data_IF_143927556062
#
_entry.id   IF_143927556062
#
_cell.length_a   1.000
_cell.length_b   1.000
_cell.length_c   1.000
_cell.angle_alpha   90.00
_cell.angle_beta   90.00
_cell.angle_gamma   90.00
#
_symmetry.space_group_name_H-M   'P 1'
#
loop_
_entity.id
_entity.type
_entity.pdbx_description
1 polymer ?
#
# COMPACT_ATOMS: atom_id res chain seq x y z
N UNK A 1 -24.61 57.43 13.27
CA UNK A 1 -24.23 56.86 11.82
C UNK A 1 -22.75 56.03 12.36
N UNK A 2 -22.50 55.14 12.97
CA UNK A 2 -20.81 54.47 13.19
C UNK A 2 -20.62 53.22 12.34
N UNK A 3 -19.83 53.32 10.97
CA UNK A 3 -19.34 52.31 10.54
C UNK A 3 -18.73 51.18 11.11
N UNK A 4 -18.64 50.39 10.87
CA UNK A 4 -18.00 49.23 11.66
C UNK A 4 -16.87 48.49 10.91
N UNK A 5 -15.86 49.01 10.66
CA UNK A 5 -14.71 47.93 9.57
C UNK A 5 -14.39 46.54 9.76
N UNK A 6 -14.82 45.79 9.17
CA UNK A 6 -14.91 43.92 9.28
C UNK A 6 -13.54 44.37 8.94
N UNK A 7 -12.18 44.20 9.67
CA UNK A 7 -10.92 43.19 8.94
C UNK A 7 -10.88 42.13 8.81
N UNK A 8 -11.43 41.46 7.52
CA UNK A 8 -11.05 40.04 7.14
C UNK A 8 -9.60 40.19 7.32
N UNK A 9 -9.00 39.29 8.53
CA UNK A 9 -7.71 38.90 8.77
C UNK A 9 -7.47 37.98 7.21
N UNK A 10 -7.44 37.85 6.09
CA UNK A 10 -7.12 36.57 5.32
C UNK A 10 -5.86 35.76 6.09
N UNK A 11 -6.11 34.47 6.21
CA UNK A 11 -5.56 33.21 6.43
C UNK A 11 -4.60 32.76 6.10
N UNK A 12 -3.16 33.25 5.57
CA UNK A 12 -1.71 32.65 4.75
C UNK A 12 -2.41 31.20 5.12
N UNK A 13 -2.90 30.41 4.15
CA UNK A 13 -2.73 28.89 4.00
C UNK A 13 -1.39 28.34 3.59
N UNK A 14 -0.30 28.45 4.35
CA UNK A 14 1.22 27.88 4.14
C UNK A 14 0.79 27.18 3.38
N UNK A 15 1.55 26.53 2.38
CA UNK A 15 1.08 25.30 1.41
C UNK A 15 2.70 24.82 2.21
N UNK A 16 2.13 23.50 2.21
CA UNK A 16 2.97 22.51 2.79
C UNK A 16 3.93 21.87 1.58
N UNK A 17 4.69 21.93 0.99
CA UNK A 17 5.28 20.98 -0.31
C UNK A 17 5.81 19.53 0.64
N UNK A 18 4.71 18.89 0.47
CA UNK A 18 5.14 17.33 0.10
C UNK A 18 5.89 16.52 -0.83
N UNK A 19 7.55 16.35 -0.51
CA UNK A 19 8.16 15.89 -1.32
C UNK A 19 8.59 14.39 -0.56
N UNK A 20 7.61 13.50 -0.93
CA UNK A 20 7.38 12.53 -0.06
C UNK A 20 7.20 11.02 -0.95
N UNK A 21 7.22 10.89 -1.94
CA UNK A 21 6.70 9.89 -2.92
C UNK A 21 6.86 9.94 -4.41
N UNK A 22 8.12 10.76 -4.74
CA UNK A 22 8.37 10.77 -5.67
C UNK A 22 7.88 12.22 -6.49
N UNK A 23 7.59 13.31 -6.65
CA UNK A 23 8.11 14.43 -7.46
C UNK A 23 9.13 15.17 -7.71
N UNK A 24 9.78 14.78 -8.97
CA UNK A 24 10.84 15.28 -9.35
C UNK A 24 10.54 16.75 -9.71
N UNK A 25 11.89 17.38 -8.87
CA UNK A 25 12.37 18.53 -8.45
C UNK A 25 11.36 20.00 -9.15
N UNK A 26 10.26 20.32 -9.17
CA UNK A 26 9.55 21.26 -9.81
C UNK A 26 10.41 22.66 -9.55
N UNK A 27 11.16 22.98 -10.47
CA UNK A 27 12.04 24.52 -10.31
C UNK A 27 10.57 25.59 -10.51
N UNK A 28 11.02 27.00 -9.77
CA UNK A 28 10.14 27.89 -9.70
C UNK A 28 8.98 28.37 -10.96
N UNK A 29 7.79 28.71 -10.88
CA UNK A 29 7.09 28.97 -11.84
C UNK A 29 7.02 29.84 -13.21
N UNK A 30 7.05 29.05 -14.36
CA UNK A 30 6.35 30.21 -15.34
C UNK A 30 5.29 29.88 -15.50
N UNK A 31 4.10 30.86 -16.05
CA UNK A 31 2.95 30.48 -16.36
C UNK A 31 2.74 29.99 -17.85
N UNK A 32 2.40 28.60 -18.07
CA UNK A 32 1.79 27.95 -18.93
C UNK A 32 0.77 27.24 -18.88
N UNK A 33 -0.32 27.94 -19.97
CA UNK A 33 -1.33 27.34 -20.15
C UNK A 33 -1.29 25.90 -19.93
N UNK A 34 -2.54 25.34 -19.84
CA UNK A 34 -3.11 24.32 -20.01
C UNK A 34 -3.29 23.48 -21.22
N UNK A 35 -2.25 22.18 -21.04
CA UNK A 35 -2.59 21.05 -21.77
C UNK A 35 -1.72 19.42 -21.09
N UNK A 36 -2.63 18.97 -20.57
CA UNK A 36 -2.07 17.23 -20.46
C UNK A 36 -2.12 16.73 -18.63
N UNK A 37 -3.40 16.01 -18.99
CA UNK A 37 -3.96 15.71 -17.04
C UNK A 37 -2.62 14.67 -16.49
N UNK A 38 -2.46 15.06 -15.51
CA UNK A 38 -1.70 14.22 -14.45
C UNK A 38 -2.76 13.27 -14.03
N UNK A 39 -2.58 11.89 -14.94
CA UNK A 39 -3.81 10.30 -14.67
C UNK A 39 -4.12 9.77 -13.76
N UNK A 40 -5.31 10.66 -12.98
CA UNK A 40 -6.10 10.39 -12.05
C UNK A 40 -6.26 8.79 -12.50
N UNK A 41 -6.19 7.93 -11.60
CA UNK A 41 -6.19 6.47 -11.45
C UNK A 41 -7.52 5.92 -11.57
N UNK A 42 -8.31 5.70 -12.45
CA UNK A 42 -9.79 5.70 -12.58
C UNK A 42 -9.81 4.06 -11.52
N UNK A 43 -9.79 4.49 -10.26
CA UNK A 43 -9.65 2.73 -9.58
C UNK A 43 -11.12 2.03 -9.46
N UNK A 44 -12.42 3.23 -9.95
CA UNK A 44 -13.57 2.13 -10.27
C UNK A 44 -13.94 1.61 -11.10
N UNK A 45 -13.03 1.34 -11.97
CA UNK A 45 -12.81 0.77 -13.70
C UNK A 45 -12.38 -0.50 -13.70
N UNK A 46 -11.37 -0.75 -12.79
CA UNK A 46 -10.69 -1.54 -12.58
C UNK A 46 -10.91 -3.06 -12.45
N UNK A 47 -11.48 -3.40 -11.70
CA UNK A 47 -12.41 -4.83 -11.51
C UNK A 47 -14.05 -4.49 -11.27
N UNK A 48 -14.75 -5.48 -11.09
CA UNK A 48 -16.58 -5.39 -10.82
C UNK A 48 -16.27 -6.01 -9.28
N UNK A 49 -16.31 -4.68 -8.74
CA UNK A 49 -15.79 -4.52 -7.13
C UNK A 49 -17.59 -5.32 -6.34
N UNK A 50 -18.51 -4.92 -7.05
CA UNK A 50 -19.74 -5.48 -6.28
C UNK A 50 -19.97 -7.38 -7.05
N UNK A 51 -19.12 -7.56 -7.56
CA UNK A 51 -19.17 -9.51 -8.30
C UNK A 51 -18.45 -9.89 -6.97
N UNK A 52 -17.22 -8.55 -7.09
CA UNK A 52 -15.93 -9.88 -6.14
C UNK A 52 -16.52 -9.49 -4.36
N UNK A 53 -17.12 -8.60 -4.09
CA UNK A 53 -17.81 -8.33 -2.77
C UNK A 53 -17.07 -7.46 -2.22
N UNK A 54 -16.35 -6.67 -2.35
CA UNK A 54 -15.12 -5.17 -2.40
C UNK A 54 -16.39 -4.36 -1.99
N UNK A 55 -16.19 -3.54 -0.76
CA UNK A 55 -16.81 -1.95 -0.51
C UNK A 55 -15.22 -1.40 -0.49
N UNK A 56 -15.87 -0.33 -0.49
CA UNK A 56 -14.71 1.06 -0.62
C UNK A 56 -14.50 1.17 0.78
N UNK A 57 -13.00 1.56 1.48
CA UNK A 57 -12.50 1.34 2.73
C UNK A 57 -12.65 2.90 2.86
N UNK A 58 -13.44 2.80 4.34
CA UNK A 58 -13.87 4.28 5.22
C UNK A 58 -12.74 4.81 5.81
N UNK A 59 -12.33 5.98 5.57
CA UNK A 59 -10.82 6.62 6.22
C UNK A 59 -11.59 7.64 6.91
N UNK A 60 -10.34 7.59 7.83
CA UNK A 60 -10.72 8.30 9.23
C UNK A 60 -11.15 9.89 8.81
N UNK A 61 -12.03 10.62 9.94
CA UNK A 61 -12.37 11.85 9.01
C UNK A 61 -11.06 12.85 9.35
N UNK A 62 -9.88 12.33 9.51
CA UNK A 62 -8.64 13.48 9.96
C UNK A 62 -7.85 12.66 9.38
N UNK A 63 -6.39 13.00 8.84
CA UNK A 63 -5.25 12.48 8.83
C UNK A 63 -3.92 12.41 9.92
N UNK A 64 -4.43 12.98 11.05
CA UNK A 64 -3.13 12.90 12.40
C UNK A 64 -3.70 11.45 13.03
N UNK A 65 -4.41 10.91 12.62
CA UNK A 65 -5.17 9.31 12.97
C UNK A 65 -4.67 8.60 12.46
N UNK A 66 -3.73 8.77 11.21
CA UNK A 66 -3.04 7.52 10.50
C UNK A 66 -2.54 6.73 11.23
N UNK A 67 -2.69 5.47 11.29
CA UNK A 67 -2.11 3.89 11.98
C UNK A 67 -1.85 2.72 11.16
N UNK A 68 -0.59 2.55 10.86
CA UNK A 68 -0.24 0.75 9.94
C UNK A 68 -1.23 -0.12 10.78
N UNK A 69 -2.11 -0.70 9.83
CA UNK A 69 -2.69 -1.67 10.70
C UNK A 69 -1.50 -2.74 10.71
N UNK A 70 -1.69 -3.80 11.58
CA UNK A 70 -0.63 -5.47 10.88
C UNK A 70 -1.23 -6.00 9.54
N UNK A 71 -1.99 -6.16 9.08
CA UNK A 71 -2.09 -7.03 7.22
C UNK A 71 -1.33 -5.34 6.40
N UNK A 72 -0.95 -4.04 6.82
CA UNK A 72 -0.74 -3.43 5.97
C UNK A 72 0.73 -2.87 6.54
N UNK A 73 1.31 -3.25 7.89
CA UNK A 73 2.75 -3.62 8.09
C UNK A 73 3.23 -5.22 7.32
N UNK A 74 2.58 -6.15 7.70
CA UNK A 74 2.59 -7.75 7.21
C UNK A 74 3.33 -7.30 5.66
N UNK A 75 1.69 -6.55 4.56
CA UNK A 75 2.30 -6.71 3.48
C UNK A 75 3.44 -5.53 2.38
N UNK A 76 3.78 -4.30 4.11
CA UNK A 76 4.75 -3.59 3.38
C UNK A 76 6.22 -4.42 3.77
N UNK A 77 6.36 -5.55 4.70
CA UNK A 77 7.43 -6.59 4.87
C UNK A 77 7.50 -7.48 4.23
N UNK A 78 6.34 -8.01 3.05
CA UNK A 78 6.35 -8.74 2.03
C UNK A 78 7.01 -8.01 0.76
N UNK A 79 6.73 -6.90 0.67
CA UNK A 79 7.22 -6.31 -0.77
C UNK A 79 8.92 -6.02 -0.61
N UNK A 80 8.76 -5.57 0.96
CA UNK A 80 10.10 -5.58 1.38
C UNK A 80 11.27 -6.83 0.93
N UNK A 81 10.86 -7.99 1.13
CA UNK A 81 11.47 -8.91 1.51
C UNK A 81 11.85 -9.71 0.21
N UNK A 82 10.42 -9.37 -1.04
CA UNK A 82 10.86 -9.61 -2.12
C UNK A 82 11.83 -9.23 -2.82
N UNK A 83 12.15 -7.77 -2.75
CA UNK A 83 12.97 -7.19 -3.75
C UNK A 83 14.00 -5.64 -2.78
N UNK A 84 14.09 -5.59 -1.07
CA UNK A 84 14.60 -5.17 -0.60
C UNK A 84 13.93 -3.33 -0.86
N UNK A 85 13.97 -2.96 -2.17
CA UNK A 85 13.35 -1.82 -2.78
C UNK A 85 12.25 -2.11 -3.51
N UNK A 86 11.06 -1.60 -3.31
CA UNK A 86 9.98 -1.89 -4.30
C UNK A 86 9.30 -0.73 -5.08
N UNK A 87 8.89 -0.91 -6.40
CA UNK A 87 8.63 -0.03 -6.91
C UNK A 87 7.49 -0.79 -8.16
N UNK A 88 6.19 -0.19 -7.99
CA UNK A 88 5.11 -0.75 -9.30
C UNK A 88 5.92 -1.74 -10.34
N UNK A 89 6.93 -1.26 -11.28
CA UNK A 89 7.45 -2.05 -12.01
C UNK A 89 7.82 -3.70 -12.13
N UNK A 90 8.00 -3.73 -10.44
CA UNK A 90 8.91 -4.87 -10.44
C UNK A 90 7.30 -5.83 -10.32
N UNK A 91 5.91 -5.72 -10.44
CA UNK A 91 5.15 -6.82 -10.33
C UNK A 91 5.03 -7.20 -12.03
N UNK A 92 5.74 -5.97 -12.90
CA UNK A 92 5.81 -6.99 -14.12
C UNK A 92 7.12 -7.94 -14.58
N UNK A 93 7.62 -8.46 -13.39
CA UNK A 93 8.96 -9.61 -13.21
C UNK A 93 8.28 -10.95 -13.88
N UNK A 94 8.75 -11.92 -14.10
CA UNK A 94 8.28 -12.99 -14.52
C UNK A 94 8.28 -13.74 -13.18
N UNK A 95 8.98 -13.73 -12.60
CA UNK A 95 8.74 -14.59 -10.59
C UNK A 95 8.11 -13.72 -10.59
N UNK A 96 7.71 -12.73 -10.28
CA UNK A 96 6.53 -11.49 -9.03
C UNK A 96 5.00 -12.48 -9.00
N UNK A 97 4.41 -12.57 -10.13
CA UNK A 97 3.56 -14.04 -10.31
C UNK A 97 3.46 -15.67 -9.03
N UNK A 98 4.83 -16.38 -9.32
CA UNK A 98 4.72 -17.29 -8.45
C UNK A 98 5.44 -16.54 -7.29
N UNK A 99 5.95 -15.81 -7.10
CA UNK A 99 6.36 -15.07 -5.78
C UNK A 99 4.97 -14.36 -4.80
N UNK A 100 4.41 -14.15 -5.89
CA UNK A 100 3.04 -13.52 -5.25
C UNK A 100 1.97 -14.23 -4.69
N UNK A 101 1.75 -15.62 -5.80
CA UNK A 101 1.24 -16.71 -5.32
C UNK A 101 1.36 -17.58 -4.39
N UNK A 102 2.68 -17.83 -4.00
CA UNK A 102 3.32 -18.48 -2.89
C UNK A 102 3.82 -17.75 -1.73
N UNK A 103 3.78 -16.37 -1.41
CA UNK A 103 3.64 -15.42 -0.04
C UNK A 103 2.78 -14.62 0.24
N UNK A 104 2.22 -14.08 -1.31
CA UNK A 104 1.24 -13.10 -0.62
C UNK A 104 0.06 -13.56 -0.12
N UNK A 105 -0.18 -14.53 -0.49
CA UNK A 105 -1.70 -15.24 -0.14
C UNK A 105 -1.84 -15.68 1.09
N UNK A 106 -0.26 -15.81 1.43
CA UNK A 106 -0.30 -16.79 3.22
C UNK A 106 0.00 -15.22 4.48
N UNK A 107 -0.05 -14.27 3.83
CA UNK A 107 0.24 -12.57 4.64
C UNK A 107 -0.90 -12.00 5.56
N UNK A 108 -2.12 -12.88 5.09
CA UNK A 108 -3.01 -12.04 5.06
C UNK A 108 -4.52 -12.71 5.78
N UNK A 109 -3.84 -13.13 7.33
CA UNK A 109 -4.60 -13.80 8.08
C UNK A 109 -5.73 -13.12 8.71
N UNK A 110 -5.31 -11.33 8.11
CA UNK A 110 -6.38 -10.26 9.33
C UNK A 110 -7.41 -9.41 8.21
N UNK A 111 -7.26 -9.80 7.16
CA UNK A 111 -8.15 -8.77 6.00
C UNK A 111 -9.57 -9.40 6.17
N UNK A 112 -10.80 -8.41 6.11
CA UNK A 112 -11.76 -8.90 6.13
C UNK A 112 -12.22 -9.28 4.34
N UNK A 113 -11.53 -8.94 3.59
CA UNK A 113 -11.42 -10.22 2.30
C UNK A 113 -10.69 -11.27 2.08
N UNK A 114 -9.83 -11.82 2.80
CA UNK A 114 -9.84 -12.84 3.06
C UNK A 114 -10.25 -13.79 3.60
N UNK A 115 -10.54 -13.22 4.79
CA UNK A 115 -11.29 -14.07 5.62
C UNK A 115 -12.80 -14.62 5.27
N UNK A 116 -13.53 -13.59 4.11
CA UNK A 116 -14.95 -13.93 3.23
C UNK A 116 -13.73 -15.04 2.42
N UNK A 117 -13.19 -15.26 1.64
CA UNK A 117 -12.46 -15.79 1.01
C UNK A 117 -12.57 -17.70 2.02
N UNK A 118 -11.54 -17.27 2.95
CA UNK A 118 -11.59 -18.70 3.76
C UNK A 118 -13.07 -19.12 4.28
N UNK A 119 -13.75 -18.44 4.65
CA UNK A 119 -15.48 -18.70 4.55
C UNK A 119 -16.09 -19.41 3.70
N UNK A 120 -15.52 -19.49 2.16
CA UNK A 120 -15.81 -19.99 1.09
C UNK A 120 -15.49 -20.64 0.35
N UNK A 121 -14.56 -21.65 1.71
CA UNK A 121 -13.80 -22.86 0.63
C UNK A 121 -12.19 -22.50 0.76
N UNK A 122 -11.92 -21.42 0.89
CA UNK A 122 -10.51 -21.24 1.07
C UNK A 122 -9.78 -20.83 -0.18
N UNK A 123 -10.54 -20.94 -1.14
CA UNK A 123 -10.32 -20.74 -3.34
C UNK A 123 -10.26 -19.36 -3.85
N UNK A 124 -9.69 -19.06 -4.07
CA UNK A 124 -9.97 -17.67 -4.91
C UNK A 124 -9.06 -17.99 -6.60
N UNK A 125 -10.26 -17.46 -7.24
CA UNK A 125 -10.39 -17.57 -8.31
C UNK A 125 -8.82 -16.36 -9.07
N UNK A 126 -8.47 -17.24 -10.22
CA UNK A 126 -7.99 -15.99 -11.03
C UNK A 126 -7.76 -14.43 -10.40
N UNK A 127 -9.12 -14.07 -11.15
CA UNK A 127 -9.63 -12.35 -11.32
C UNK A 127 -9.80 -12.05 -9.16
N UNK A 128 -9.85 -12.47 -8.60
CA UNK A 128 -10.12 -12.39 -7.25
C UNK A 128 -7.99 -12.36 -6.58
N UNK A 129 -7.33 -13.20 -7.08
CA UNK A 129 -5.68 -13.01 -7.06
C UNK A 129 -5.53 -11.52 -7.49
N UNK A 130 -5.42 -11.33 -8.64
CA UNK A 130 -5.70 -10.18 -9.30
C UNK A 130 -5.76 -9.40 -8.78
N UNK A 131 -6.91 -9.22 -8.61
CA UNK A 131 -7.48 -7.87 -7.59
C UNK A 131 -6.93 -7.57 -6.11
N UNK A 132 -6.47 -8.87 -5.48
CA UNK A 132 -5.44 -8.75 -4.35
C UNK A 132 -4.22 -8.40 -4.71
N UNK A 133 -3.83 -8.98 -5.62
CA UNK A 133 -2.42 -8.24 -6.10
C UNK A 133 -2.50 -6.86 -6.54
N UNK A 134 -3.67 -6.41 -7.51
CA UNK A 134 -3.26 -4.62 -7.76
C UNK A 134 -3.78 -3.72 -6.40
N UNK A 135 -4.58 -4.41 -5.39
CA UNK A 135 -4.89 -3.83 -4.30
C UNK A 135 -3.66 -3.34 -3.32
N UNK A 136 -2.65 -4.65 -3.72
CA UNK A 136 -1.18 -4.41 -2.59
C UNK A 136 -0.44 -3.25 -3.72
N UNK A 137 -0.66 -3.45 -5.05
CA UNK A 137 0.80 -3.06 -5.59
C UNK A 137 0.10 -1.86 -6.70
N UNK A 138 -1.36 -1.30 -6.71
CA UNK A 138 -1.91 -0.33 -7.97
C UNK A 138 -1.52 -0.78 -8.78
N UNK A 139 -1.05 -1.77 -9.59
CA UNK A 139 -0.59 -2.58 -10.78
C UNK A 139 -1.61 -3.81 -11.36
N UNK A 140 -2.02 -3.32 -11.99
CA UNK A 140 -3.46 -4.22 -13.06
C UNK A 140 -2.50 -5.21 -13.75
N UNK A 141 -1.83 -6.41 -13.43
CA UNK A 141 -1.54 -7.08 -14.45
C UNK A 141 -2.37 -8.51 -14.61
N UNK A 142 -2.15 -9.45 -15.21
CA UNK A 142 -3.00 -10.17 -15.80
C UNK A 142 -2.24 -11.41 -15.20
N UNK A 143 -2.57 -13.03 -14.56
CA UNK A 143 -1.58 -13.86 -14.08
C UNK A 143 -1.97 -15.07 -15.31
N UNK A 144 -0.39 -15.46 -15.54
CA UNK A 144 -0.47 -16.69 -16.83
C UNK A 144 -1.16 -17.96 -15.69
N UNK A 145 -2.72 -18.08 -15.59
CA UNK A 145 -3.47 -19.56 -14.83
C UNK A 145 -4.28 -19.36 -15.84
N UNK A 146 -4.95 -20.80 -16.24
CA UNK A 146 -6.16 -21.11 -16.68
C UNK A 146 -7.17 -20.72 -16.58
N UNK A 147 -8.35 -20.09 -17.33
CA UNK A 147 -9.40 -19.96 -17.19
C UNK A 147 -10.20 -20.50 -16.31
N UNK A 148 -10.58 -20.38 -14.93
CA UNK A 148 -11.70 -21.30 -13.89
C UNK A 148 -10.56 -22.00 -12.78
N UNK A 149 -8.68 -21.75 -13.00
CA UNK A 149 -7.79 -22.28 -11.89
C UNK A 149 -8.86 -21.71 -10.79
N UNK A 150 -8.57 -22.50 -9.77
CA UNK A 150 -8.79 -21.87 -8.26
C UNK A 150 -7.18 -22.29 -7.50
N UNK A 151 -7.01 -21.02 -7.10
CA UNK A 151 -5.71 -21.20 -6.03
C UNK A 151 -6.22 -21.51 -4.96
N UNK A 152 -5.92 -22.79 -3.84
CA UNK A 152 -5.93 -23.26 -2.56
C UNK A 152 -4.99 -22.49 -1.81
N UNK A 153 -5.82 -21.65 -1.11
CA UNK A 153 -5.02 -20.75 0.16
C UNK A 153 -4.39 -21.43 1.08
N UNK A 154 -4.99 -22.39 1.27
CA UNK A 154 -4.45 -23.21 2.57
C UNK A 154 -3.19 -24.32 2.19
N UNK A 155 -2.87 -24.62 1.10
CA UNK A 155 -1.56 -25.32 0.34
C UNK A 155 -0.37 -24.19 1.06
N UNK A 156 -0.27 -23.06 1.44
CA UNK A 156 0.14 -22.00 1.42
C UNK A 156 0.23 -21.27 2.76
N UNK A 157 -0.36 -22.01 3.83
CA UNK A 157 -0.73 -21.69 5.30
C UNK A 157 0.27 -21.70 6.43
N UNK A 158 1.70 -21.91 5.94
CA UNK A 158 2.93 -21.70 6.68
C UNK A 158 3.94 -21.02 7.35
N UNK A 159 3.73 -19.72 6.11
CA UNK A 159 4.91 -18.51 6.61
C UNK A 159 4.24 -17.45 7.95
N UNK A 160 5.15 -17.14 8.86
CA UNK A 160 5.72 -15.75 8.93
C UNK A 160 6.41 -14.96 8.75
N UNK A 161 5.99 -13.80 8.15
CA UNK A 161 7.28 -13.49 7.61
C UNK A 161 8.36 -12.91 9.09
N UNK A 162 9.92 -12.98 8.78
CA UNK A 162 10.94 -12.89 9.52
C UNK A 162 11.02 -11.31 9.73
N UNK A 163 10.12 -10.71 9.23
CA UNK A 163 10.39 -9.14 9.43
C UNK A 163 9.40 -8.91 9.97
N UNK A 164 9.47 -7.61 10.96
CA UNK A 164 8.37 -7.18 11.69
C UNK A 164 8.59 -5.31 11.74
N UNK A 165 7.15 -4.96 11.62
CA UNK A 165 7.37 -2.93 11.45
C UNK A 165 6.78 -2.54 13.20
N UNK A 166 8.12 -2.62 14.03
CA UNK A 166 7.52 -2.04 15.48
C UNK A 166 7.21 -0.80 15.00
N UNK A 167 8.26 0.33 15.13
CA UNK A 167 8.27 1.88 15.05
C UNK A 167 8.34 2.52 13.65
N UNK A 168 7.40 3.23 13.65
CA UNK A 168 7.61 4.17 12.55
C UNK A 168 6.89 5.59 12.71
N UNK A 169 6.74 6.23 12.02
CA UNK A 169 6.86 7.82 11.73
C UNK A 169 6.14 8.00 10.25
N UNK A 170 5.27 9.01 10.10
CA UNK A 170 5.08 9.21 9.48
C UNK A 170 4.26 10.84 8.62
N UNK A 171 4.38 11.42 7.50
CA UNK A 171 4.30 12.39 6.93
C UNK A 171 3.01 12.31 5.73
N UNK A 172 2.88 13.53 5.22
CA UNK A 172 2.13 13.46 4.31
C UNK A 172 0.38 14.18 4.59
N UNK A 173 -0.20 13.66 3.36
CA UNK A 173 -2.06 13.76 3.54
C UNK A 173 -2.64 12.15 3.33
N UNK A 174 -3.97 12.45 3.74
CA UNK A 174 -4.78 11.06 2.80
C UNK A 174 -4.62 10.97 1.60
N UNK A 175 -4.08 11.34 0.69
CA UNK A 175 -3.92 10.84 -0.81
C UNK A 175 -2.73 10.22 -0.82
N UNK A 176 -1.69 10.09 -0.26
CA UNK A 176 -0.40 9.88 -0.27
C UNK A 176 0.00 10.07 1.29
N UNK A 177 0.79 8.98 1.68
CA UNK A 177 1.39 8.96 3.04
C UNK A 177 2.91 8.50 2.61
N UNK A 178 3.90 9.52 3.62
CA UNK A 178 5.31 8.60 3.52
C UNK A 178 5.34 8.22 4.85
N UNK A 179 5.50 6.86 5.43
CA UNK A 179 6.07 6.32 6.45
C UNK A 179 7.40 5.82 6.02
N UNK A 180 8.16 6.39 7.71
CA UNK A 180 9.55 6.07 7.98
C UNK A 180 8.91 4.83 8.78
N UNK A 181 9.90 3.64 8.56
CA UNK A 181 9.72 2.52 9.44
C UNK A 181 11.02 2.05 9.65
N UNK A 182 11.35 1.35 10.30
CA UNK A 182 12.17 0.35 10.87
C UNK A 182 11.52 -0.67 10.79
N UNK A 183 12.72 -1.84 10.04
CA UNK A 183 12.23 -3.26 9.84
C UNK A 183 13.06 -4.04 10.66
N UNK A 184 13.01 -4.99 11.72
CA UNK A 184 13.14 -5.84 12.41
C UNK A 184 13.57 -7.04 12.33
N UNK A 185 14.76 -7.64 11.86
CA UNK A 185 14.61 -9.55 11.37
C UNK A 185 15.49 -9.73 12.74
N UNK A 186 14.29 -10.77 13.41
CA UNK A 186 14.71 -11.34 14.62
C UNK A 186 15.40 -12.52 14.02
N UNK A 187 16.68 -12.91 14.87
CA UNK A 187 17.51 -13.76 14.86
C UNK A 187 17.79 -14.83 16.21
N UNK A 188 17.04 -15.71 16.11
CA UNK A 188 16.90 -16.85 17.44
C UNK A 188 17.93 -17.81 17.21
N UNK A 189 19.36 -17.59 18.04
CA UNK A 189 20.29 -18.74 18.15
C UNK A 189 20.57 -19.11 19.53
N UNK A 190 19.85 -19.91 19.75
CA UNK A 190 19.51 -20.55 21.03
C UNK A 190 18.25 -20.02 21.87
N UNK A 191 19.32 -18.97 23.48
CA UNK A 191 18.42 -18.32 24.14
C UNK A 191 19.20 -16.70 23.64
N UNK A 192 19.74 -16.78 23.10
CA UNK A 192 20.21 -15.28 22.11
C UNK A 192 19.36 -14.51 21.34
N UNK A 193 19.01 -13.82 21.50
CA UNK A 193 17.90 -13.25 20.52
C UNK A 193 18.62 -11.62 19.85
N UNK A 194 19.37 -11.56 18.70
CA UNK A 194 19.49 -10.44 17.91
C UNK A 194 18.71 -10.60 16.97
N UNK A 195 19.07 -8.93 16.76
CA UNK A 195 17.66 -8.03 15.61
C UNK A 195 18.51 -7.19 14.38
N UNK A 196 18.96 -7.44 13.21
CA UNK A 196 19.02 -6.76 12.40
C UNK A 196 17.83 -5.60 12.06
N UNK A 197 18.57 -4.65 12.20
CA UNK A 197 17.35 -3.14 11.99
C UNK A 197 17.59 -2.88 10.31
N UNK A 198 16.68 -2.68 9.55
CA UNK A 198 16.92 -1.85 7.93
C UNK A 198 15.60 -0.67 8.55
N UNK A 199 16.11 0.36 7.80
CA UNK A 199 15.25 1.66 7.57
C UNK A 199 14.79 1.74 6.10
N UNK A 200 13.26 1.91 5.94
CA UNK A 200 12.42 2.15 4.78
C UNK A 200 12.17 3.50 5.28
N UNK A 201 11.77 3.92 3.56
CA UNK A 201 10.86 4.72 3.36
C UNK A 201 9.77 4.03 2.57
N UNK A 202 8.50 4.28 2.77
CA UNK A 202 7.39 3.81 2.51
C UNK A 202 6.17 4.83 1.43
N UNK A 203 6.04 4.60 0.12
CA UNK A 203 4.99 5.54 -0.15
C UNK A 203 3.92 4.35 -0.47
N UNK A 204 2.92 4.97 0.49
CA UNK A 204 1.66 4.55 0.56
C UNK A 204 0.41 5.57 0.17
N UNK A 205 -0.09 4.94 -1.25
CA UNK A 205 -0.93 5.90 -2.27
C UNK A 205 -2.17 5.39 -1.86
N UNK A 206 -3.43 6.14 -1.80
CA UNK A 206 -4.29 6.10 -1.70
C UNK A 206 -5.00 5.41 -2.44
N UNK A 207 -6.16 3.82 -2.66
CA UNK A 207 -7.11 3.27 -3.50
C UNK A 207 -8.70 2.90 -2.41
N UNK A 208 -8.95 3.52 -2.45
CA UNK A 208 -10.33 2.81 -1.46
C UNK A 208 -10.93 1.54 -1.33
N UNK A 209 -10.59 0.77 -2.93
CA UNK A 209 -10.85 -0.56 -3.17
C UNK A 209 -9.91 -1.64 -2.26
N UNK A 210 -8.98 -1.41 -1.96
CA UNK A 210 -7.51 -1.54 -1.69
C UNK A 210 -8.11 -2.41 -0.45
N UNK A 211 -7.45 -3.93 -0.20
CA UNK A 211 -7.81 -4.54 0.82
C UNK A 211 -6.86 -4.74 1.94
N UNK A 212 -5.51 -3.46 1.55
CA UNK A 212 -5.01 -3.09 2.90
C UNK A 212 -5.28 -1.62 3.35
N UNK A 213 -6.13 -1.57 3.86
CA UNK A 213 -6.63 -0.33 4.46
C UNK A 213 -6.79 0.63 3.55
N UNK A 214 -7.57 0.49 2.79
CA UNK A 214 -7.94 1.72 1.69
C UNK A 214 -6.45 2.19 0.64
N UNK A 215 -5.24 1.55 1.17
CA UNK A 215 -3.91 1.85 0.64
C UNK A 215 -3.22 0.62 -0.24
N UNK A 216 -2.32 1.44 -1.11
CA UNK A 216 -1.47 0.64 -1.95
C UNK A 216 -0.12 0.84 -1.74
N UNK A 217 0.84 0.38 -2.19
CA UNK A 217 2.40 0.29 -1.78
C UNK A 217 3.00 0.61 -2.94
N UNK A 218 3.14 1.89 -3.11
CA UNK A 218 3.71 2.39 -4.68
C UNK A 218 5.23 2.22 -4.52
N UNK A 219 6.06 2.85 -3.41
CA UNK A 219 6.96 2.20 -3.36
C UNK A 219 7.80 2.15 -1.67
N UNK A 220 8.63 1.14 -2.04
CA UNK A 220 9.27 0.95 -0.61
C UNK A 220 11.07 1.49 -1.08
N UNK A 221 11.88 2.02 0.24
CA UNK A 221 13.34 2.32 -0.76
C UNK A 221 14.25 1.85 0.88
N UNK A 222 15.02 1.12 0.99
CA UNK A 222 16.00 1.02 1.83
C UNK A 222 16.93 2.78 1.71
N UNK A 223 17.08 2.69 3.35
CA UNK A 223 17.25 4.67 3.71
C UNK A 223 18.34 4.14 4.57
N UNK A 224 18.99 2.62 4.70
CA UNK A 224 20.54 2.46 6.12
C UNK A 224 21.68 2.52 4.81
N UNK A 225 21.96 3.88 5.75
CA UNK A 225 23.22 4.21 4.89
C UNK A 225 24.20 3.40 5.87
#
# INVERSE_FOLDING_TARGET
MRLKQVIVSSLLVGTIAISGCGADSVKEEKEIKSTGNVNEVDWADAFDYEELGVEPYTYAPSFDVFELSDVQKDAIVTLYEYSLNWNPSMAENDDWQEYYISNFVRMYRGGDYLKALYDRDGKASKEEAEYMQYSLTGQKISFNLDDGALIDIEDYSGFSPENTIQDYTYEGNSETILVHATIYHEHVSGEVIASDEYKVDVCLKRNPFSCYDGYYIYSIKDVTT
#
